data_IF_749228661419
#
_entry.id   IF_749228661419
#
_cell.length_a   1.000
_cell.length_b   1.000
_cell.length_c   1.000
_cell.angle_alpha   90.00
_cell.angle_beta   90.00
_cell.angle_gamma   90.00
#
_symmetry.space_group_name_H-M   'P 1'
#
loop_
_entity.id
_entity.type
_entity.pdbx_description
1 polymer ?
#
# COMPACT_ATOMS: atom_id res chain seq x y z
N UNK A 1 -18.88 24.07 -3.79
CA UNK A 1 -18.45 25.45 -4.36
C UNK A 1 -17.57 25.71 -3.11
N UNK A 2 -16.42 26.85 -3.40
CA UNK A 2 -15.91 27.20 -2.66
C UNK A 2 -16.15 28.86 -2.10
N UNK A 3 -16.60 29.32 -1.28
CA UNK A 3 -17.23 30.98 -0.70
C UNK A 3 -15.66 31.44 0.20
N UNK A 4 -15.16 32.58 0.08
CA UNK A 4 -14.36 32.78 0.62
C UNK A 4 -13.24 32.06 1.75
N UNK A 5 -12.84 30.94 0.38
CA UNK A 5 -11.91 29.65 1.01
C UNK A 5 -12.99 29.12 2.15
N UNK A 6 -14.12 28.78 2.65
CA UNK A 6 -14.71 28.17 2.95
C UNK A 6 -15.49 26.88 1.89
N UNK A 7 -15.35 25.90 1.98
CA UNK A 7 -16.30 25.01 1.10
C UNK A 7 -17.68 24.77 1.53
N UNK A 8 -18.48 25.46 0.80
CA UNK A 8 -19.55 25.09 1.16
C UNK A 8 -20.59 23.76 0.51
N UNK A 9 -19.85 22.95 0.30
CA UNK A 9 -20.14 21.23 0.02
C UNK A 9 -19.99 20.78 1.00
N UNK A 10 -20.68 20.02 1.27
CA UNK A 10 -20.71 18.96 2.70
C UNK A 10 -19.67 18.66 2.58
N UNK A 11 -19.18 19.08 4.49
CA UNK A 11 -17.94 19.07 5.33
C UNK A 11 -17.59 17.63 5.20
N UNK A 12 -18.60 16.68 5.28
CA UNK A 12 -18.11 15.43 5.79
C UNK A 12 -17.61 14.96 4.34
N UNK A 13 -17.54 15.26 2.98
CA UNK A 13 -17.09 15.02 1.96
C UNK A 13 -15.24 15.14 2.10
N UNK A 14 -15.04 15.91 2.52
CA UNK A 14 -13.10 16.27 3.27
C UNK A 14 -13.40 15.72 3.99
N UNK A 15 -13.77 14.82 4.91
CA UNK A 15 -13.46 13.36 5.57
C UNK A 15 -13.32 11.45 4.91
N UNK A 16 -13.92 11.67 3.76
CA UNK A 16 -13.47 10.54 2.82
C UNK A 16 -12.12 11.06 2.41
N UNK A 17 -11.90 10.17 1.21
CA UNK A 17 -10.51 10.08 0.86
C UNK A 17 -9.61 10.96 0.45
N UNK A 18 -10.68 12.44 -0.01
CA UNK A 18 -9.97 13.70 -0.12
C UNK A 18 -9.01 14.52 0.58
N UNK A 19 -9.41 13.86 1.65
CA UNK A 19 -9.04 14.69 3.69
C UNK A 19 -7.74 13.89 3.54
N UNK A 20 -7.12 13.01 3.06
CA UNK A 20 -6.44 11.69 3.53
C UNK A 20 -4.84 12.97 3.68
N UNK A 21 -4.65 12.91 2.94
CA UNK A 21 -3.19 14.09 2.83
C UNK A 21 -3.05 15.37 3.54
N UNK A 22 -4.51 15.96 3.64
CA UNK A 22 -4.86 16.50 4.74
C UNK A 22 -4.48 16.26 6.19
N UNK A 23 -5.33 15.25 6.37
CA UNK A 23 -4.78 14.62 7.51
C UNK A 23 -3.28 14.16 8.28
N UNK A 24 -2.82 13.57 6.88
CA UNK A 24 -1.38 13.88 7.05
C UNK A 24 -0.45 14.75 7.62
N UNK A 25 -0.83 16.05 6.43
CA UNK A 25 0.26 17.41 7.04
C UNK A 25 -0.24 17.93 8.38
N UNK A 26 -1.51 17.97 8.24
CA UNK A 26 -1.88 18.67 9.76
C UNK A 26 -1.41 17.65 11.02
N UNK A 27 -1.77 16.22 10.91
CA UNK A 27 -1.45 16.04 12.30
C UNK A 27 0.22 15.89 12.48
N UNK A 28 0.96 16.16 11.45
CA UNK A 28 2.69 15.74 11.59
C UNK A 28 2.69 17.94 12.35
N UNK A 29 2.10 18.32 11.85
CA UNK A 29 1.85 19.86 11.97
C UNK A 29 1.63 19.93 13.80
N UNK A 30 0.10 19.38 14.20
CA UNK A 30 0.28 19.69 15.01
C UNK A 30 0.57 18.67 16.30
N UNK A 31 1.47 17.46 16.10
CA UNK A 31 2.01 16.63 16.58
C UNK A 31 3.68 17.38 16.92
N UNK A 32 4.17 18.09 16.18
CA UNK A 32 5.47 19.02 16.54
C UNK A 32 5.17 20.30 17.21
N UNK A 33 4.15 20.86 17.01
CA UNK A 33 3.65 22.10 17.99
C UNK A 33 3.42 21.38 19.22
N UNK A 34 2.64 20.62 19.57
CA UNK A 34 2.29 19.97 20.64
C UNK A 34 3.52 19.45 21.58
N UNK A 35 4.82 19.17 20.65
CA UNK A 35 5.80 18.54 21.34
C UNK A 35 6.66 19.67 21.53
N UNK A 36 6.95 20.21 20.55
CA UNK A 36 7.64 22.30 21.44
C UNK A 36 6.68 22.46 22.26
N UNK A 37 5.61 22.68 22.49
CA UNK A 37 5.14 23.28 23.89
C UNK A 37 5.36 22.53 24.75
N UNK A 38 5.14 21.21 24.81
CA UNK A 38 5.58 20.02 26.05
C UNK A 38 6.98 20.20 26.39
N UNK A 39 8.04 19.99 24.90
CA UNK A 39 9.91 20.31 25.51
C UNK A 39 10.18 21.65 26.06
N UNK A 40 9.50 22.62 25.40
CA UNK A 40 9.81 23.92 26.21
C UNK A 40 9.00 24.35 27.55
N UNK A 41 8.37 23.57 28.03
CA UNK A 41 7.69 23.91 29.38
C UNK A 41 6.60 24.93 29.34
N UNK A 42 5.94 24.84 28.11
CA UNK A 42 4.96 25.94 27.47
C UNK A 42 3.27 24.96 27.93
N UNK A 43 3.30 24.95 29.31
CA UNK A 43 2.45 23.59 29.37
C UNK A 43 1.39 24.85 30.77
N UNK A 44 0.39 24.18 31.21
CA UNK A 44 -0.13 24.08 32.32
C UNK A 44 0.24 23.12 33.78
N UNK A 45 0.74 23.52 34.93
CA UNK A 45 1.54 22.65 35.83
C UNK A 45 0.27 22.57 36.99
N UNK A 46 0.38 21.51 37.25
CA UNK A 46 -0.71 21.33 38.40
C UNK A 46 0.11 20.94 39.59
N UNK A 47 -0.31 21.20 40.55
CA UNK A 47 0.47 21.03 42.32
C UNK A 47 0.38 19.58 42.04
N UNK A 48 1.32 19.53 43.45
CA UNK A 48 1.61 17.86 43.93
C UNK A 48 0.13 17.34 44.67
N UNK A 49 -0.60 16.69 43.97
CA UNK A 49 -1.71 16.11 44.70
C UNK A 49 -2.84 16.01 43.75
N UNK A 50 -2.80 16.44 42.79
CA UNK A 50 -3.86 16.45 41.47
C UNK A 50 -3.69 14.92 40.87
N UNK A 51 -4.61 14.40 40.08
CA UNK A 51 -4.80 13.21 39.81
C UNK A 51 -4.10 13.38 38.03
N UNK A 52 -3.32 12.23 38.25
CA UNK A 52 -2.57 12.38 36.77
C UNK A 52 -3.11 12.72 35.86
N UNK A 53 -4.23 12.06 35.10
CA UNK A 53 -5.18 12.05 34.46
C UNK A 53 -5.51 13.84 33.79
N UNK A 54 -6.02 14.16 34.90
CA UNK A 54 -6.77 15.62 35.23
C UNK A 54 -5.32 16.93 35.09
N UNK A 55 -3.92 16.29 35.97
CA UNK A 55 -2.06 17.02 34.70
C UNK A 55 -2.16 16.77 33.49
N UNK A 56 -2.44 15.70 33.25
CA UNK A 56 -2.35 15.31 31.90
C UNK A 56 -3.11 16.56 30.83
N UNK A 57 -4.79 16.12 30.99
CA UNK A 57 -5.39 17.52 30.74
C UNK A 57 -5.38 18.99 30.24
N UNK A 58 -4.96 19.01 31.62
CA UNK A 58 -4.82 20.76 31.82
C UNK A 58 -3.37 21.15 31.11
N UNK A 59 -2.38 20.23 31.28
CA UNK A 59 -1.05 20.12 30.24
C UNK A 59 -0.84 20.18 28.92
N UNK A 60 -2.40 19.52 28.38
CA UNK A 60 -2.45 19.92 26.80
C UNK A 60 -2.96 20.71 26.45
N UNK A 61 -3.36 21.74 27.05
CA UNK A 61 -4.56 22.76 27.09
C UNK A 61 -3.26 23.97 25.85
N UNK A 62 -2.91 24.55 26.79
CA UNK A 62 -1.84 25.23 26.19
C UNK A 62 -1.46 24.60 24.79
N UNK A 63 -1.04 23.78 24.86
CA UNK A 63 -0.48 23.23 23.10
C UNK A 63 -1.74 23.02 22.32
N UNK A 64 -2.94 23.07 22.38
CA UNK A 64 -4.40 22.65 21.83
C UNK A 64 -4.48 24.26 20.92
N UNK A 65 -4.42 25.37 22.07
CA UNK A 65 -4.91 26.47 22.16
C UNK A 65 -3.97 27.01 20.70
N UNK A 66 -2.44 26.66 20.90
CA UNK A 66 -1.38 27.04 19.71
C UNK A 66 -1.64 26.41 18.67
N UNK A 67 -2.54 25.15 18.91
CA UNK A 67 -2.38 24.32 17.40
C UNK A 67 -3.83 24.99 16.85
N UNK A 68 -4.92 25.03 17.66
CA UNK A 68 -5.91 26.15 16.86
C UNK A 68 -5.33 27.12 16.09
N UNK A 69 -4.82 28.08 16.74
CA UNK A 69 -4.47 29.48 16.40
C UNK A 69 -3.51 29.39 15.20
N UNK A 70 -2.65 28.50 15.39
CA UNK A 70 -1.69 28.09 13.95
C UNK A 70 -2.78 27.65 12.58
N UNK A 71 -3.67 26.68 12.86
CA UNK A 71 -4.47 26.56 12.07
C UNK A 71 -5.66 27.79 11.95
N UNK A 72 -5.85 28.41 12.42
CA UNK A 72 -7.07 29.53 12.29
C UNK A 72 -6.15 30.16 11.05
N UNK A 73 -4.93 31.01 11.56
CA UNK A 73 -3.64 31.59 10.67
C UNK A 73 -3.62 31.19 9.69
N UNK A 74 -3.22 29.92 9.08
CA UNK A 74 -2.84 29.43 7.91
C UNK A 74 -4.42 29.11 7.84
N UNK A 75 -5.53 28.97 7.79
CA UNK A 75 -6.86 29.08 6.72
C UNK A 75 -7.11 30.64 6.60
N UNK A 76 -7.41 31.18 7.52
CA UNK A 76 -6.94 32.88 7.04
C UNK A 76 -6.52 33.49 6.26
N UNK A 77 -4.91 32.87 6.17
CA UNK A 77 -3.92 33.58 4.93
C UNK A 77 -4.27 32.99 3.75
N UNK A 78 -4.67 31.64 3.29
CA UNK A 78 -5.08 30.52 2.37
C UNK A 78 -6.21 31.25 1.70
N UNK A 79 -7.05 31.62 2.51
CA UNK A 79 -8.97 32.22 2.16
C UNK A 79 -7.94 33.78 1.60
N UNK A 80 -7.29 34.42 2.37
CA UNK A 80 -7.17 35.75 1.71
C UNK A 80 -6.52 35.37 -0.30
N UNK A 81 -5.56 34.63 0.10
CA UNK A 81 -4.65 34.16 -1.43
C UNK A 81 -6.21 33.08 -2.23
N UNK A 82 -7.78 33.13 -1.75
CA UNK A 82 -9.10 32.40 -2.34
C UNK A 82 -8.62 31.09 -2.75
N UNK A 83 -7.77 30.28 -1.53
CA UNK A 83 -7.37 29.02 -1.85
C UNK A 83 -7.43 28.35 -0.71
N UNK A 84 -7.56 27.22 -0.28
CA UNK A 84 -7.39 26.34 0.49
C UNK A 84 -6.40 25.10 0.76
N UNK A 85 -6.25 24.55 1.95
CA UNK A 85 -5.23 23.52 2.34
C UNK A 85 -5.25 21.86 1.27
N UNK A 86 -7.14 21.84 0.94
CA UNK A 86 -6.90 20.63 -0.22
C UNK A 86 -6.39 21.47 -1.47
N UNK A 87 -6.81 22.80 -2.01
CA UNK A 87 -6.23 23.51 -3.33
C UNK A 87 -4.82 23.00 -3.30
N UNK A 88 -3.98 23.73 -2.29
CA UNK A 88 -2.44 23.43 -2.33
C UNK A 88 -2.32 22.19 -1.76
N UNK A 89 -2.63 21.39 -1.43
CA UNK A 89 -2.27 19.98 -1.20
C UNK A 89 -2.63 19.09 -2.39
N UNK A 90 -3.34 19.88 -3.62
CA UNK A 90 -3.90 18.20 -4.43
C UNK A 90 -2.51 18.67 -5.52
N UNK A 91 -1.98 19.88 -5.63
CA UNK A 91 -0.85 20.22 -6.89
C UNK A 91 0.39 19.33 -7.29
N UNK A 92 1.07 18.99 -5.49
CA UNK A 92 2.00 18.07 -5.61
C UNK A 92 1.89 16.78 -5.82
N UNK A 93 0.59 16.58 -6.05
CA UNK A 93 0.42 14.36 -5.97
C UNK A 93 -0.56 14.63 -7.05
N UNK A 94 -0.96 16.06 -7.85
CA UNK A 94 -1.72 15.29 -9.40
C UNK A 94 -0.10 14.79 -10.32
N UNK A 95 0.98 15.06 -9.30
CA UNK A 95 2.12 14.04 -10.66
C UNK A 95 2.20 12.44 -10.13
N UNK A 96 1.49 12.28 -8.63
CA UNK A 96 1.78 10.95 -8.40
C UNK A 96 0.41 10.39 -9.08
N UNK A 97 -0.76 11.14 -9.21
CA UNK A 97 -1.82 10.54 -9.52
C UNK A 97 -1.80 10.17 -10.99
N UNK A 98 -0.55 10.89 -11.45
CA UNK A 98 -0.19 11.09 -13.50
C UNK A 98 0.25 9.44 -13.13
N UNK A 99 1.21 9.17 -12.14
CA UNK A 99 2.17 7.85 -12.04
C UNK A 99 1.52 6.65 -12.25
N UNK A 100 0.18 7.21 -10.59
CA UNK A 100 -1.00 5.16 -10.19
C UNK A 100 -2.35 5.36 -11.54
N UNK A 101 -2.34 6.16 -12.33
CA UNK A 101 -3.20 6.29 -13.12
C UNK A 101 -2.49 6.01 -14.54
N UNK A 102 -1.80 5.23 -14.81
CA UNK A 102 -0.80 4.89 -15.95
C UNK A 102 0.03 3.85 -16.07
N UNK A 103 -0.28 2.59 -16.59
CA UNK A 103 0.57 1.49 -16.72
C UNK A 103 1.89 1.55 -16.47
N UNK A 104 3.03 2.63 -17.48
CA UNK A 104 4.23 2.80 -17.22
C UNK A 104 4.34 3.30 -15.72
N UNK A 105 3.60 4.31 -15.34
CA UNK A 105 3.87 4.81 -13.30
C UNK A 105 3.22 3.53 -12.83
N UNK A 106 2.84 2.84 -13.10
CA UNK A 106 2.31 1.42 -11.93
C UNK A 106 4.00 0.42 -12.02
N UNK A 107 4.06 -0.09 -13.52
CA UNK A 107 5.31 -0.75 -13.61
C UNK A 107 6.39 -0.08 -12.80
N UNK A 108 6.46 1.26 -12.78
CA UNK A 108 7.63 1.94 -12.31
C UNK A 108 7.66 1.77 -10.64
N UNK A 109 6.96 2.14 -10.10
CA UNK A 109 6.26 1.87 -9.17
C UNK A 109 6.33 0.41 -8.13
N UNK A 110 6.23 -0.67 -9.01
CA UNK A 110 6.19 -2.27 -8.95
C UNK A 110 7.71 -2.06 -9.14
N UNK A 111 8.45 -1.84 -9.73
CA UNK A 111 10.04 -2.17 -10.13
C UNK A 111 11.08 -1.52 -8.64
N UNK A 112 10.21 -0.24 -8.14
CA UNK A 112 11.23 0.52 -7.19
C UNK A 112 10.73 -0.24 -5.62
N UNK A 113 9.52 -0.71 -6.09
CA UNK A 113 9.13 -1.95 -4.69
C UNK A 113 10.19 -3.07 -4.39
N UNK A 114 10.33 -3.80 -5.89
CA UNK A 114 10.57 -4.92 -5.30
C UNK A 114 12.47 -4.43 -5.57
N UNK A 115 12.90 -3.63 -6.44
CA UNK A 115 14.48 -3.19 -6.15
C UNK A 115 14.72 -2.96 -4.82
N UNK A 116 13.58 -2.54 -3.59
CA UNK A 116 13.99 -2.39 -2.01
C UNK A 116 14.47 -3.55 -1.31
N UNK A 117 13.22 -4.41 -1.80
CA UNK A 117 12.94 -5.43 -1.53
C UNK A 117 14.21 -6.33 -1.73
N UNK A 118 15.01 -6.70 -2.64
CA UNK A 118 15.89 -7.33 -3.22
C UNK A 118 17.40 -7.45 -2.21
N UNK A 119 17.57 -5.87 -1.72
CA UNK A 119 18.38 -5.18 -0.94
C UNK A 119 18.03 -5.23 0.29
N UNK A 120 17.19 -5.79 0.92
CA UNK A 120 16.52 -6.27 2.12
C UNK A 120 16.00 -4.81 2.69
N UNK A 121 15.18 -3.99 2.15
CA UNK A 121 14.86 -3.20 2.45
C UNK A 121 13.10 -3.34 1.94
N UNK A 122 12.24 -3.33 3.27
CA UNK A 122 10.94 -3.51 2.67
C UNK A 122 10.11 -2.61 2.05
N UNK A 123 10.31 -2.58 0.86
CA UNK A 123 9.51 -1.86 -0.34
C UNK A 123 7.91 -1.83 -0.30
N UNK A 124 7.50 -3.26 0.15
CA UNK A 124 5.90 -2.68 0.14
C UNK A 124 5.70 -1.95 1.03
N UNK A 125 6.19 -1.46 2.55
CA UNK A 125 5.85 -0.68 3.44
C UNK A 125 6.12 0.91 3.20
N UNK A 126 7.68 0.73 2.61
CA UNK A 126 7.81 2.78 2.21
C UNK A 126 7.39 2.90 1.25
N UNK A 127 7.24 2.19 -0.08
CA UNK A 127 6.40 2.67 -1.14
C UNK A 127 5.01 2.44 -1.29
N UNK A 128 4.14 1.15 -1.10
CA UNK A 128 3.30 0.85 -1.69
C UNK A 128 2.20 1.29 -0.43
N UNK A 129 2.41 1.06 0.72
CA UNK A 129 2.05 0.97 2.29
C UNK A 129 2.03 2.83 2.57
N UNK A 130 3.18 3.46 3.13
CA UNK A 130 3.13 4.44 3.21
C UNK A 130 2.80 5.91 2.51
N UNK A 131 2.87 5.75 0.86
CA UNK A 131 3.12 6.62 -0.26
C UNK A 131 1.97 6.39 -1.19
N UNK A 132 1.53 5.68 -1.59
CA UNK A 132 0.87 5.03 -2.61
C UNK A 132 -0.44 4.94 -2.65
N UNK A 133 -0.82 4.47 -1.31
CA UNK A 133 -2.57 3.78 -0.33
C UNK A 133 -2.97 4.61 -0.29
N UNK A 134 -2.75 6.03 0.38
CA UNK A 134 -3.19 6.83 0.12
C UNK A 134 -4.02 7.19 -0.88
N UNK A 135 -3.73 7.30 -1.87
CA UNK A 135 -4.03 7.81 -3.91
C UNK A 135 -5.10 6.94 -3.76
N UNK A 136 -4.59 5.24 -3.58
CA UNK A 136 -5.23 4.05 -4.01
C UNK A 136 -7.01 4.42 -3.17
N UNK A 137 -6.60 4.77 -2.13
CA UNK A 137 -8.08 4.61 -1.31
C UNK A 137 -8.92 5.81 -1.90
N UNK A 138 -8.14 7.39 -2.34
CA UNK A 138 -9.18 8.43 -2.92
C UNK A 138 -9.20 7.52 -4.24
N UNK A 139 -9.33 7.10 -5.04
CA UNK A 139 -9.40 6.66 -6.55
C UNK A 139 -10.50 5.42 -5.83
N UNK A 140 -10.24 4.82 -5.23
CA UNK A 140 -11.43 3.56 -4.77
C UNK A 140 -12.66 4.61 -3.97
N UNK A 141 -12.62 5.52 -3.41
CA UNK A 141 -13.63 6.60 -3.14
C UNK A 141 -14.53 7.17 -4.54
N UNK A 142 -13.62 7.23 -5.36
CA UNK A 142 -13.72 8.10 -6.92
C UNK A 142 -14.69 6.80 -7.24
N UNK A 143 -13.83 5.77 -7.36
CA UNK A 143 -14.51 4.52 -8.30
C UNK A 143 -16.19 3.99 -7.39
N UNK A 144 -16.54 4.35 -6.18
CA UNK A 144 -17.64 3.90 -5.45
C UNK A 144 -18.54 5.01 -6.07
N UNK A 145 -17.96 6.27 -6.68
CA UNK A 145 -19.14 7.04 -6.06
C UNK A 145 -19.04 7.38 -8.43
N UNK A 146 -18.58 6.39 -9.29
CA UNK A 146 -18.96 5.93 -10.43
C UNK A 146 -17.51 6.71 -11.12
N UNK A 147 -16.01 6.87 -10.68
CA UNK A 147 -15.32 6.85 -11.73
C UNK A 147 -14.71 5.77 -12.34
N UNK A 148 -13.81 5.97 -12.74
CA UNK A 148 -13.20 4.41 -13.62
C UNK A 148 -11.73 4.20 -13.51
N UNK A 149 -11.36 4.60 -12.56
CA UNK A 149 -9.52 4.36 -11.91
C UNK A 149 -9.72 2.80 -11.97
N UNK A 150 -8.31 2.65 -12.33
CA UNK A 150 -8.10 0.66 -12.86
C UNK A 150 -6.96 0.99 -11.98
N UNK A 151 -6.32 1.52 -11.31
CA UNK A 151 -5.33 1.68 -10.16
C UNK A 151 -6.32 2.26 -8.94
N UNK A 152 -6.84 1.06 -8.28
CA UNK A 152 -7.87 1.44 -7.04
C UNK A 152 -7.69 0.68 -5.91
N UNK A 153 -8.06 1.11 -5.00
CA UNK A 153 -8.29 0.34 -3.36
C UNK A 153 -6.63 -0.66 -3.14
N UNK A 154 -7.26 -1.82 -3.35
CA UNK A 154 -6.29 -3.06 -2.97
C UNK A 154 -5.83 -3.72 -4.56
N UNK A 155 -5.91 -3.26 -5.69
CA UNK A 155 -5.55 -3.64 -6.90
C UNK A 155 -4.29 -4.75 -6.27
N UNK A 156 -3.12 -4.13 -5.99
CA UNK A 156 -2.12 -4.73 -5.72
C UNK A 156 -2.37 -6.26 -5.03
N UNK A 157 -2.83 -6.56 -4.05
CA UNK A 157 -3.17 -7.72 -3.67
C UNK A 157 -3.83 -9.00 -4.22
N UNK A 158 -4.95 -8.06 -4.68
CA UNK A 158 -6.15 -8.60 -5.83
C UNK A 158 -5.37 -9.23 -6.86
N UNK A 159 -4.81 -8.67 -7.57
CA UNK A 159 -3.61 -8.79 -8.82
C UNK A 159 -2.77 -9.51 -9.17
N UNK A 160 -1.85 -8.58 -7.95
CA UNK A 160 0.23 -8.80 -8.33
C UNK A 160 0.68 -9.07 -7.17
N UNK A 161 0.40 -9.21 -6.13
CA UNK A 161 1.00 -9.67 -4.71
C UNK A 161 0.43 -10.92 -4.02
N UNK A 162 0.02 -11.66 -5.18
CA UNK A 162 -0.50 -13.27 -5.31
C UNK A 162 0.77 -14.02 -4.27
N UNK A 163 0.52 -14.40 -3.05
CA UNK A 163 1.49 -15.00 -1.78
C UNK A 163 2.31 -13.81 -1.71
N UNK A 164 2.18 -12.32 -1.47
CA UNK A 164 2.87 -11.54 -1.19
C UNK A 164 3.58 -10.83 -2.49
N UNK A 165 4.52 -9.98 -1.51
CA UNK A 165 5.53 -9.29 -2.53
C UNK A 165 6.16 -10.16 -3.63
N UNK A 166 6.34 -10.20 -4.56
CA UNK A 166 6.89 -11.09 -6.10
C UNK A 166 5.83 -11.89 -6.49
N UNK A 167 4.73 -11.67 -6.38
CA UNK A 167 4.25 -12.82 -6.60
C UNK A 167 4.03 -14.48 -6.05
N UNK A 168 4.88 -14.36 -5.08
CA UNK A 168 5.83 -15.18 -4.30
C UNK A 168 4.71 -17.06 -3.91
N UNK A 169 3.59 -16.66 -4.26
CA UNK A 169 2.66 -17.89 -4.15
C UNK A 169 3.18 -18.72 -5.45
N UNK A 170 3.46 -18.31 -6.53
CA UNK A 170 3.90 -19.22 -7.49
C UNK A 170 5.23 -19.86 -7.28
N UNK A 171 6.20 -19.76 -7.14
CA UNK A 171 7.65 -20.08 -6.11
C UNK A 171 7.11 -21.01 -5.34
N UNK A 172 6.16 -21.06 -4.25
CA UNK A 172 6.32 -21.97 -3.05
C UNK A 172 4.92 -22.69 -3.66
N UNK A 173 4.28 -22.70 -4.69
CA UNK A 173 3.47 -24.05 -5.17
C UNK A 173 4.93 -24.84 -5.81
N UNK A 174 5.81 -24.04 -6.47
CA UNK A 174 6.76 -24.75 -7.28
C UNK A 174 7.60 -25.69 -6.03
N UNK A 175 7.98 -24.94 -4.68
CA UNK A 175 8.91 -26.02 -3.68
C UNK A 175 7.99 -27.32 -3.28
N UNK A 176 6.80 -26.77 -2.84
CA UNK A 176 5.49 -27.55 -2.69
C UNK A 176 5.51 -29.08 -3.63
N UNK A 177 5.82 -29.13 -4.83
CA UNK A 177 5.21 -29.86 -5.70
C UNK A 177 6.45 -30.38 -6.43
N UNK A 178 7.41 -29.84 -6.80
CA UNK A 178 8.08 -30.06 -7.79
C UNK A 178 9.67 -29.98 -7.18
N UNK A 179 10.15 -29.24 -5.99
CA UNK A 179 11.33 -29.59 -5.27
C UNK A 179 12.18 -30.58 -4.56
N UNK A 180 13.26 -31.08 -5.37
CA UNK A 180 14.40 -31.69 -4.69
C UNK A 180 15.10 -31.74 -3.72
N UNK A 181 15.56 -30.46 -3.27
CA UNK A 181 16.06 -29.99 -1.95
C UNK A 181 15.55 -30.41 -1.06
N UNK A 182 15.86 -30.93 0.12
CA UNK A 182 15.02 -30.95 1.60
C UNK A 182 15.02 -29.72 1.91
N UNK A 183 15.80 -28.63 2.07
CA UNK A 183 15.55 -26.84 2.54
C UNK A 183 13.95 -26.63 1.52
N UNK A 184 14.06 -26.80 0.25
CA UNK A 184 12.92 -26.04 -0.45
C UNK A 184 11.67 -26.79 -0.27
N UNK A 185 11.60 -28.06 0.23
CA UNK A 185 10.18 -28.90 0.22
C UNK A 185 9.71 -28.42 2.01
N UNK A 186 11.16 -28.27 2.93
CA UNK A 186 10.59 -27.93 4.12
C UNK A 186 10.05 -26.43 3.98
N UNK A 187 10.52 -25.63 3.12
CA UNK A 187 9.82 -24.12 3.10
C UNK A 187 8.72 -24.03 2.87
N UNK A 188 8.63 -24.74 1.50
CA UNK A 188 7.07 -24.78 0.60
C UNK A 188 6.39 -25.51 1.54
N UNK A 189 6.25 -26.36 2.29
CA UNK A 189 5.03 -26.60 3.24
C UNK A 189 4.91 -25.57 4.51
N UNK A 190 6.26 -25.25 4.88
CA UNK A 190 6.10 -24.38 5.87
C UNK A 190 5.40 -22.77 5.33
N UNK A 191 5.38 -22.41 4.16
CA UNK A 191 4.99 -21.46 3.50
C UNK A 191 4.26 -21.36 2.65
N UNK A 192 3.40 -22.06 2.27
CA UNK A 192 2.44 -22.30 1.43
C UNK A 192 0.72 -21.85 2.69
N UNK A 193 0.39 -22.12 3.45
CA UNK A 193 -0.92 -21.62 4.07
C UNK A 193 -0.38 -20.11 4.34
N UNK A 194 0.59 -19.43 4.73
CA UNK A 194 1.08 -17.93 5.02
C UNK A 194 0.60 -17.39 3.58
N UNK A 195 1.10 -17.87 2.76
CA UNK A 195 1.20 -17.67 0.88
C UNK A 195 -0.13 -17.27 0.50
N UNK A 196 -1.14 -18.46 1.02
CA UNK A 196 -2.32 -18.58 0.37
C UNK A 196 -2.98 -17.17 1.36
N UNK A 197 -2.64 -16.37 1.88
CA UNK A 197 -3.38 -14.92 2.56
C UNK A 197 -2.13 -14.15 2.23
N UNK A 198 -1.53 -14.10 1.18
CA UNK A 198 -0.54 -13.00 0.85
C UNK A 198 0.67 -12.57 2.00
N UNK A 199 1.09 -13.64 2.67
CA UNK A 199 1.97 -13.53 3.72
C UNK A 199 3.29 -14.43 3.56
N UNK A 200 4.20 -13.57 3.17
CA UNK A 200 5.88 -14.33 2.72
C UNK A 200 6.89 -14.11 2.86
N UNK A 201 7.20 -13.16 4.24
CA UNK A 201 8.51 -13.17 4.90
C UNK A 201 9.05 -14.53 4.98
N UNK A 202 8.57 -15.63 5.43
CA UNK A 202 8.70 -17.16 5.53
C UNK A 202 9.40 -17.68 3.81
N UNK A 203 9.25 -16.76 2.88
CA UNK A 203 9.65 -17.20 1.56
C UNK A 203 11.14 -16.35 1.09
N UNK A 204 10.92 -15.01 1.70
CA UNK A 204 11.78 -13.99 1.65
C UNK A 204 12.89 -13.76 2.35
N UNK A 205 12.80 -14.23 3.18
CA UNK A 205 14.08 -14.86 4.39
C UNK A 205 14.36 -16.41 4.49
N UNK A 206 13.74 -17.36 4.05
CA UNK A 206 13.72 -18.57 4.08
C UNK A 206 14.82 -19.25 2.91
N UNK A 207 14.00 -18.86 1.62
CA UNK A 207 14.70 -18.84 0.21
C UNK A 207 15.52 -18.10 -0.01
N UNK A 208 16.15 -17.74 1.28
CA UNK A 208 16.92 -16.20 0.62
C UNK A 208 16.95 -15.55 -0.19
N UNK A 209 15.58 -14.76 -0.50
CA UNK A 209 15.15 -13.68 -1.83
C UNK A 209 16.30 -12.94 -2.25
N UNK A 210 16.37 -12.17 -0.52
CA UNK A 210 16.74 -11.18 -0.38
C UNK A 210 18.64 -11.19 -1.10
N UNK A 211 19.42 -10.50 -1.85
CA UNK A 211 20.38 -10.62 -2.15
C UNK A 211 20.86 -12.20 -3.18
N UNK A 212 20.00 -13.03 -3.39
CA UNK A 212 19.95 -13.90 -4.66
C UNK A 212 20.00 -14.00 -5.67
N UNK A 213 20.55 -14.12 -6.23
CA UNK A 213 20.93 -13.68 -7.98
C UNK A 213 19.75 -14.38 -8.80
N UNK A 214 19.44 -16.12 -8.40
CA UNK A 214 18.86 -16.89 -8.63
C UNK A 214 16.91 -16.24 -8.79
N UNK A 215 17.00 -15.68 -7.49
CA UNK A 215 15.25 -15.22 -7.32
C UNK A 215 15.20 -13.98 -7.61
N UNK A 216 15.70 -13.34 -7.42
CA UNK A 216 15.53 -11.80 -7.69
C UNK A 216 15.07 -10.99 -8.73
N UNK A 217 15.57 -12.15 -10.25
CA UNK A 217 15.10 -12.26 -11.50
C UNK A 217 13.29 -11.99 -11.44
N UNK A 218 13.27 -13.31 -11.37
CA UNK A 218 11.70 -13.82 -11.19
C UNK A 218 10.98 -13.04 -10.04
N UNK A 219 11.74 -12.58 -8.87
CA UNK A 219 10.88 -11.51 -7.90
C UNK A 219 10.43 -10.47 -8.34
N UNK A 220 11.28 -9.95 -9.39
CA UNK A 220 11.13 -8.84 -10.03
C UNK A 220 9.85 -8.94 -11.30
N UNK A 221 10.14 -9.55 -12.24
CA UNK A 221 9.70 -9.82 -13.23
C UNK A 221 8.11 -10.29 -13.34
N UNK A 222 8.04 -11.18 -12.54
CA UNK A 222 6.66 -11.70 -11.79
C UNK A 222 5.20 -10.51 -12.14
N UNK A 223 5.65 -9.74 -11.04
CA UNK A 223 4.79 -8.48 -10.94
C UNK A 223 4.49 -7.64 -11.94
N UNK A 224 5.92 -6.97 -12.82
CA UNK A 224 5.66 -6.66 -13.43
C UNK A 224 4.96 -6.92 -14.99
N UNK A 225 4.97 -8.04 -15.06
CA UNK A 225 3.89 -8.97 -16.16
C UNK A 225 2.54 -8.93 -15.99
N UNK A 226 2.23 -9.42 -13.83
CA UNK A 226 0.93 -9.58 -13.73
C UNK A 226 0.37 -8.14 -13.08
N UNK A 227 1.34 -6.61 -13.34
CA UNK A 227 0.48 -5.59 -13.78
C UNK A 227 0.31 -5.49 -14.47
N UNK A 228 0.97 -6.06 -15.83
CA UNK A 228 0.44 -5.72 -17.26
C UNK A 228 -0.64 -6.59 -17.46
N UNK A 229 -0.95 -7.87 -17.47
CA UNK A 229 -1.78 -8.04 -17.58
C UNK A 229 -3.25 -7.66 -17.02
N UNK A 230 -3.21 -7.64 -15.67
CA UNK A 230 -4.12 -6.89 -15.50
C UNK A 230 -4.50 -5.40 -15.61
N UNK A 231 -3.51 -4.28 -15.69
CA UNK A 231 -3.98 -3.39 -16.16
C UNK A 231 -4.72 -3.40 -17.34
N UNK A 232 -4.13 -4.15 -18.60
CA UNK A 232 -4.76 -4.24 -19.75
C UNK A 232 -6.06 -4.85 -19.82
N UNK A 233 -6.37 -5.91 -18.77
CA UNK A 233 -7.85 -6.42 -18.68
C UNK A 233 -8.64 -5.44 -17.95
N UNK A 234 -8.26 -4.69 -17.23
CA UNK A 234 -9.03 -3.48 -16.49
C UNK A 234 -9.21 -2.67 -17.59
N UNK A 235 -8.59 -2.10 -18.35
CA UNK A 235 -8.03 -1.52 -19.33
C UNK A 235 -9.27 -1.25 -20.14
N UNK A 236 -9.54 -2.25 -21.36
CA UNK A 236 -10.56 -3.41 -22.13
C UNK A 236 -12.05 -3.02 -21.79
N UNK A 237 -12.13 -2.78 -20.30
CA UNK A 237 -12.94 -3.53 -19.64
C UNK A 237 -13.55 -4.91 -19.51
N UNK A 238 -12.68 -5.80 -19.34
CA UNK A 238 -12.77 -7.00 -19.41
C UNK A 238 -12.92 -7.57 -17.69
N UNK A 239 -12.56 -6.79 -16.89
CA UNK A 239 -13.06 -6.64 -15.37
C UNK A 239 -13.58 -5.30 -14.95
N UNK A 240 -14.49 -5.74 -14.21
CA UNK A 240 -14.79 -4.48 -13.53
C UNK A 240 -14.07 -4.02 -12.65
N UNK A 241 -14.17 -2.48 -12.56
CA UNK A 241 -13.31 -1.36 -11.67
C UNK A 241 -13.45 -1.95 -10.34
N UNK A 242 -12.25 -1.32 -9.18
CA UNK A 242 -12.12 -2.17 -8.00
C UNK A 242 -13.12 -1.19 -6.93
N UNK A 243 -14.51 -1.34 -6.58
CA UNK A 243 -15.36 -0.62 -5.89
C UNK A 243 -15.75 -0.67 -4.32
N UNK A 244 -15.24 -1.90 -3.44
CA UNK A 244 -15.00 -2.39 -2.27
C UNK A 244 -13.63 -2.43 -1.81
N UNK A 245 -12.88 -1.69 -0.25
CA UNK A 245 -12.26 -1.91 0.28
C UNK A 245 -11.92 -3.51 1.08
N UNK A 246 -11.33 -4.38 0.43
CA UNK A 246 -10.88 -5.49 1.20
C UNK A 246 -9.99 -6.17 1.53
N UNK A 247 -9.84 -6.97 2.89
CA UNK A 247 -8.02 -7.11 3.41
C UNK A 247 -7.14 -7.74 2.88
N UNK A 248 -6.04 -7.15 2.49
CA UNK A 248 -4.96 -7.68 1.65
C UNK A 248 -4.73 -9.24 2.02
N UNK A 249 -4.72 -9.61 2.91
CA UNK A 249 -4.77 -11.08 3.45
C UNK A 249 -5.97 -12.10 2.87
N UNK A 250 -6.94 -11.46 1.91
CA UNK A 250 -8.00 -12.42 1.12
C UNK A 250 -6.95 -13.16 0.47
N UNK A 251 -7.75 -14.50 0.83
CA UNK A 251 -7.01 -15.72 -0.23
C UNK A 251 -6.96 -15.24 -1.32
N UNK A 252 -6.38 -16.24 -2.40
CA UNK A 252 -5.71 -15.35 -3.82
C UNK A 252 -7.42 -15.60 -4.57
N UNK A 253 -7.49 -14.64 -5.12
CA UNK A 253 -8.61 -14.41 -6.20
C UNK A 253 -9.74 -14.53 -5.57
N UNK A 254 -9.84 -14.41 -4.03
CA UNK A 254 -11.49 -13.66 -3.68
C UNK A 254 -11.35 -12.29 -3.59
N UNK A 255 -10.45 -11.80 -3.25
CA UNK A 255 -9.79 -9.86 -2.98
C UNK A 255 -10.64 -9.12 -4.23
N UNK A 256 -10.00 -10.24 -5.26
CA UNK A 256 -10.26 -9.69 -6.44
C UNK A 256 -12.27 -9.55 -6.84
N UNK A 257 -12.51 -11.23 -6.44
CA UNK A 257 -13.97 -11.21 -6.75
C UNK A 257 -14.96 -10.06 -5.83
N UNK A 258 -14.47 -10.17 -4.60
CA UNK A 258 -15.32 -9.35 -3.69
C UNK A 258 -14.98 -7.34 -3.78
N UNK A 259 -13.74 -6.91 -4.28
CA UNK A 259 -13.50 -6.30 -4.44
C UNK A 259 -14.16 -5.18 -5.78
N UNK A 260 -14.29 -6.43 -6.60
CA UNK A 260 -15.13 -5.80 -7.84
C UNK A 260 -17.14 -6.06 -8.02
N UNK A 261 -16.89 -6.03 -6.60
CA UNK A 261 -18.75 -6.17 -7.05
C UNK A 261 -19.40 -7.63 -6.95
N UNK A 262 -18.01 -8.48 -7.02
CA UNK A 262 -18.97 -10.05 -7.39
C UNK A 262 -18.19 -10.40 -8.65
N UNK A 263 -17.00 -9.66 -9.32
CA UNK A 263 -17.04 -10.07 -11.12
C UNK A 263 -16.03 -11.36 -10.87
N UNK A 264 -16.56 -12.33 -11.42
CA UNK A 264 -15.96 -13.79 -11.44
C UNK A 264 -14.75 -13.35 -12.46
N UNK A 265 -14.15 -12.73 -13.38
CA UNK A 265 -13.57 -12.25 -14.22
C UNK A 265 -12.31 -11.67 -13.58
N UNK A 266 -12.53 -11.51 -12.27
CA UNK A 266 -11.38 -10.63 -11.58
C UNK A 266 -10.71 -11.89 -11.01
N UNK A 267 -11.62 -12.94 -10.23
CA UNK A 267 -10.82 -14.37 -10.15
C UNK A 267 -10.06 -14.79 -11.34
N UNK A 268 -10.38 -14.75 -12.55
CA UNK A 268 -10.12 -15.47 -14.12
C UNK A 268 -8.63 -15.00 -13.73
N UNK A 269 -8.33 -13.64 -13.91
CA UNK A 269 -7.25 -12.94 -13.75
C UNK A 269 -6.13 -13.15 -12.71
N UNK A 270 -6.96 -13.11 -11.67
CA UNK A 270 -6.04 -13.59 -10.32
C UNK A 270 -5.16 -14.83 -10.73
N UNK A 271 -6.36 -16.01 -10.98
CA UNK A 271 -5.16 -16.97 -11.26
C UNK A 271 -4.36 -17.57 -12.27
N UNK A 272 -4.81 -16.61 -13.65
CA UNK A 272 -3.66 -16.49 -14.79
C UNK A 272 -2.40 -15.86 -14.27
N UNK A 273 -2.60 -14.63 -13.68
CA UNK A 273 -1.22 -14.13 -13.02
C UNK A 273 -0.50 -15.15 -11.95
N UNK A 274 -1.37 -15.84 -11.18
CA UNK A 274 -0.59 -16.86 -10.37
C UNK A 274 0.42 -17.85 -11.43
N UNK A 275 -0.97 -18.43 -12.53
CA UNK A 275 -0.22 -19.43 -13.20
C UNK A 275 1.25 -18.59 -14.11
N UNK A 276 0.82 -17.51 -14.95
CA UNK A 276 2.25 -16.40 -15.14
C UNK A 276 3.33 -16.95 -14.08
N UNK A 277 2.98 -16.64 -12.72
CA UNK A 277 4.46 -16.46 -11.73
C UNK A 277 4.81 -17.58 -11.59
N UNK A 278 3.95 -18.34 -11.39
CA UNK A 278 4.45 -20.32 -11.56
C UNK A 278 5.36 -20.57 -12.79
N UNK A 279 5.39 -19.81 -14.12
CA UNK A 279 6.00 -20.52 -15.42
C UNK A 279 7.17 -19.11 -15.44
N UNK A 280 6.93 -18.41 -15.08
CA UNK A 280 8.30 -17.26 -14.31
C UNK A 280 9.19 -17.82 -13.44
N UNK A 281 8.85 -18.51 -12.63
CA UNK A 281 9.88 -18.37 -11.62
C UNK A 281 10.44 -19.97 -11.98
N UNK A 282 9.60 -20.70 -12.63
CA UNK A 282 9.96 -21.93 -13.18
C UNK A 282 11.55 -22.33 -13.10
N UNK A 283 11.96 -21.76 -14.12
CA UNK A 283 13.75 -21.90 -14.89
C UNK A 283 14.37 -21.22 -13.99
N UNK A 284 13.72 -20.12 -12.90
CA UNK A 284 15.04 -20.01 -11.88
C UNK A 284 14.90 -20.67 -10.73
N UNK A 285 13.88 -21.18 -10.32
CA UNK A 285 13.40 -22.29 -9.29
C UNK A 285 14.10 -23.47 -9.32
N UNK A 286 14.24 -24.00 -10.67
CA UNK A 286 15.12 -25.43 -11.29
C UNK A 286 16.25 -24.99 -10.80
N UNK A 287 17.19 -24.23 -11.39
CA UNK A 287 18.56 -23.97 -11.19
C UNK A 287 19.00 -23.73 -9.57
N UNK A 288 18.18 -22.92 -8.74
CA UNK A 288 18.12 -22.91 -7.41
C UNK A 288 18.21 -24.29 -6.55
N UNK A 289 17.01 -24.78 -7.11
CA UNK A 289 16.92 -26.26 -6.10
C UNK A 289 17.83 -27.48 -6.31
N UNK A 290 18.44 -27.36 -7.88
CA UNK A 290 19.65 -28.28 -8.40
C UNK A 290 20.72 -27.84 -7.86
N UNK A 291 21.02 -26.64 -7.29
CA UNK A 291 22.18 -26.38 -6.93
C UNK A 291 22.14 -26.88 -5.20
N UNK A 292 21.48 -26.37 -4.67
CA UNK A 292 20.53 -26.96 -3.18
C UNK A 292 21.27 -28.17 -3.13
N UNK A 293 20.27 -29.06 -3.82
CA UNK A 293 19.99 -30.71 -3.84
C UNK A 293 21.61 -31.51 -4.21
N UNK A 294 22.68 -30.46 -5.06
CA UNK A 294 23.69 -30.61 -5.55
C UNK A 294 24.74 -31.02 -4.12
N UNK A 295 24.36 -29.48 -3.40
CA UNK A 295 25.16 -29.71 -2.27
C UNK A 295 24.44 -30.46 -0.78
N UNK A 296 23.34 -31.41 -0.77
CA UNK A 296 22.91 -32.26 -0.03
C UNK A 296 23.86 -33.69 -0.29
N UNK A 297 24.60 -34.12 -1.62
CA UNK A 297 24.78 -34.87 -1.30
C UNK A 297 25.88 -34.99 -1.30
#
# INVERSE_FOLDING_TARGET
MIYNGVALDSWVTRFSGVGIFIGIITSILAVQIYRYCIVKNVTIHMPKGVPDGVSKAFASLIPAIFIAITMVVINGVLAFFHTDLHAILTEPFEFVKGLTGSWLGIVIIMLLIHLLWIVGVHGTAIIKNSFINPILLVALTENINGAENIFAGDFVNMYIFLGGAGSTLGLVLLMVFNAKSDQLKVLGRAAILPGLFNINEPVIFGAPIVYNPYLMIPFILAPIINVTISYFAASVGFVNKIISGIPWISPVGTGAFLGTGGDFRGVFIAIINLGISILIYYPFFKMYDNKLYSQQK
#
